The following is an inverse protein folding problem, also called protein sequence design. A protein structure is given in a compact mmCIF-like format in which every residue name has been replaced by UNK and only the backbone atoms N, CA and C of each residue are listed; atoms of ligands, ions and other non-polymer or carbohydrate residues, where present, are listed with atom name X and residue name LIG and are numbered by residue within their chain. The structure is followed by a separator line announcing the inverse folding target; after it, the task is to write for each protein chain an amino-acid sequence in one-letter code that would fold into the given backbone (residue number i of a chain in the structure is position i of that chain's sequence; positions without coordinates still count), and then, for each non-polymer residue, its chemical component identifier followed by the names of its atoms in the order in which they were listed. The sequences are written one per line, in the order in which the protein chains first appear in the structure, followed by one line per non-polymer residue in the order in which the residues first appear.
data_IF_981550037053
#
_entry.id   IF_981550037053
#
_cell.length_a   1.000
_cell.length_b   1.000
_cell.length_c   1.000
_cell.angle_alpha   90.00
_cell.angle_beta   90.00
_cell.angle_gamma   90.00
#
_symmetry.space_group_name_H-M   'P 1'
#
loop_
_entity.id
_entity.type
_entity.pdbx_description
1 polymer ?
#
# COMPACT_ATOMS: atom_id res chain seq x y z
N UNK A 1 -14.94 13.20 7.70
CA UNK A 1 -16.00 11.92 7.16
C UNK A 1 -17.29 12.30 6.76
N UNK A 2 -16.94 12.08 5.39
CA UNK A 2 -18.15 12.25 4.01
C UNK A 2 -19.35 11.61 4.20
N UNK A 3 -18.82 10.04 4.70
CA UNK A 3 -20.27 9.44 4.66
C UNK A 3 -19.87 8.17 5.62
N UNK A 4 -21.06 7.87 6.71
CA UNK A 4 -21.21 7.11 7.76
C UNK A 4 -22.45 6.39 7.72
N UNK A 5 -22.51 5.32 6.86
CA UNK A 5 -23.81 4.70 7.01
C UNK A 5 -23.75 3.84 7.49
N UNK A 6 -23.23 2.97 8.43
CA UNK A 6 -23.13 1.66 9.59
C UNK A 6 -22.00 0.68 8.74
N UNK A 7 -22.00 0.08 7.26
CA UNK A 7 -21.38 -0.97 7.09
C UNK A 7 -20.61 -0.26 5.96
N UNK A 8 -20.40 1.21 5.81
CA UNK A 8 -19.07 1.46 5.59
C UNK A 8 -19.11 3.51 5.60
N UNK A 9 -17.69 3.57 5.84
CA UNK A 9 -17.42 4.96 6.19
C UNK A 9 -16.26 5.47 4.91
N UNK A 10 -16.60 6.76 5.25
CA UNK A 10 -16.00 7.38 3.74
C UNK A 10 -14.96 8.64 4.35
N UNK A 11 -13.84 8.91 4.34
CA UNK A 11 -12.99 9.81 4.63
C UNK A 11 -12.64 10.25 3.55
N UNK A 12 -12.64 11.91 3.09
CA UNK A 12 -12.03 12.27 2.19
C UNK A 12 -11.24 13.49 3.05
N UNK A 13 -9.55 13.55 2.79
CA UNK A 13 -8.76 14.52 2.90
C UNK A 13 -8.25 15.35 2.44
N UNK A 14 -8.26 16.52 2.18
CA UNK A 14 -6.88 17.48 1.42
C UNK A 14 -5.90 17.69 2.15
N UNK A 15 -4.53 17.59 1.60
CA UNK A 15 -3.23 17.46 2.20
C UNK A 15 -2.14 18.80 1.34
N UNK A 16 -1.86 19.38 1.88
CA UNK A 16 -0.30 20.74 1.07
C UNK A 16 0.40 20.07 1.86
N UNK A 17 1.54 19.37 1.23
CA UNK A 17 2.57 19.34 1.82
C UNK A 17 3.68 20.61 2.03
N UNK A 18 3.51 20.98 2.83
CA UNK A 18 4.73 22.40 3.26
C UNK A 18 5.37 22.04 3.72
N UNK A 19 6.37 23.07 3.77
CA UNK A 19 7.35 23.64 4.77
C UNK A 19 7.78 24.76 5.48
N UNK A 20 7.79 25.31 6.42
CA UNK A 20 7.81 26.98 6.87
C UNK A 20 8.55 27.41 5.70
N UNK A 21 8.14 28.66 5.32
CA UNK A 21 8.99 29.67 5.06
C UNK A 21 9.46 29.11 3.32
N UNK A 22 8.79 27.95 2.84
CA UNK A 22 8.41 27.65 0.96
C UNK A 22 7.53 27.32 0.89
N UNK A 23 7.26 27.46 -0.91
CA UNK A 23 6.35 27.10 -1.52
C UNK A 23 6.31 25.43 -1.44
N UNK A 24 5.04 25.52 -1.57
CA UNK A 24 3.89 24.37 -1.21
C UNK A 24 4.46 23.61 -2.76
N UNK A 25 5.25 22.37 -2.71
CA UNK A 25 5.30 21.55 -3.67
C UNK A 25 4.39 20.86 -4.37
N UNK A 26 3.26 20.29 -3.10
CA UNK A 26 2.47 18.96 -3.93
C UNK A 26 1.44 19.40 -2.92
N UNK A 27 -0.10 19.03 -3.72
CA UNK A 27 -1.18 18.58 -2.49
C UNK A 27 -1.29 17.68 -2.94
N UNK A 28 -2.35 17.02 -2.10
CA UNK A 28 -2.37 15.37 -2.55
C UNK A 28 -4.64 15.35 -1.89
N UNK A 29 -5.05 14.83 -2.74
CA UNK A 29 -6.30 14.76 -2.71
C UNK A 29 -6.25 13.07 -1.97
N UNK A 30 -7.00 12.65 -0.63
CA UNK A 30 -6.99 11.22 -0.34
C UNK A 30 -8.85 11.01 0.06
N UNK A 31 -9.18 10.07 -0.60
CA UNK A 31 -10.48 9.19 -0.30
C UNK A 31 -10.35 8.04 0.51
N UNK A 32 -10.64 7.70 1.29
CA UNK A 32 -10.50 6.25 2.24
C UNK A 32 -11.41 5.67 2.42
N UNK A 33 -11.93 4.76 1.69
CA UNK A 33 -13.30 3.87 1.95
C UNK A 33 -13.06 2.91 2.84
N UNK A 34 -13.87 2.40 4.31
CA UNK A 34 -13.67 1.24 4.94
C UNK A 34 -14.77 0.71 5.11
N UNK A 35 -15.12 -0.54 5.12
CA UNK A 35 -16.01 -1.86 5.24
C UNK A 35 -15.26 -2.84 5.61
N UNK A 36 -16.15 -3.53 5.79
CA UNK A 36 -16.52 -4.81 6.59
C UNK A 36 -17.25 -5.83 6.14
N UNK A 37 -16.71 -6.56 4.56
CA UNK A 37 -17.11 -7.23 3.93
C UNK A 37 -17.63 -8.53 4.16
N UNK A 38 -16.82 -8.93 5.33
CA UNK A 38 -17.32 -10.27 5.87
C UNK A 38 -17.38 -9.86 7.60
N UNK A 39 -17.44 -10.68 8.83
CA UNK A 39 -16.98 -10.91 10.11
C UNK A 39 -15.44 -10.87 10.18
N UNK A 40 -15.10 -11.49 9.20
CA UNK A 40 -13.04 -11.83 9.59
C UNK A 40 -12.68 -11.11 8.66
N UNK A 41 -13.22 -9.83 7.81
CA UNK A 41 -12.16 -9.02 6.94
C UNK A 41 -12.80 -7.60 7.16
N UNK A 42 -11.84 -6.77 7.43
CA UNK A 42 -12.24 -5.52 6.95
C UNK A 42 -11.26 -5.10 5.37
N UNK A 43 -11.73 -4.13 4.66
CA UNK A 43 -10.58 -3.34 3.85
C UNK A 43 -11.01 -2.19 3.97
N UNK A 44 -10.07 -1.42 3.19
CA UNK A 44 -9.52 -0.07 3.20
C UNK A 44 -8.88 0.06 2.02
N UNK A 45 -10.04 0.97 1.74
CA UNK A 45 -9.80 1.38 0.10
C UNK A 45 -9.27 2.33 -0.23
N UNK A 46 -7.77 3.08 -0.89
CA UNK A 46 -7.22 4.27 -0.62
C UNK A 46 -7.13 4.85 -2.03
N UNK A 47 -7.71 6.04 -2.27
CA UNK A 47 -7.68 6.71 -3.84
C UNK A 47 -6.65 7.74 -3.03
N UNK A 48 -5.98 7.96 -3.72
CA UNK A 48 -4.84 9.53 -3.88
C UNK A 48 -4.53 9.94 -4.92
N UNK A 49 -4.94 11.46 -5.34
CA UNK A 49 -4.61 11.67 -6.34
C UNK A 49 -2.98 13.18 -5.96
N UNK A 50 -2.31 13.32 -6.27
CA UNK A 50 -1.27 14.25 -5.84
C UNK A 50 -0.87 15.03 -6.84
N UNK A 51 -1.23 16.10 -6.88
CA UNK A 51 -0.82 17.29 -8.08
C UNK A 51 0.86 18.25 -7.52
N UNK A 52 1.26 18.09 -8.66
CA UNK A 52 2.54 18.93 -8.91
C UNK A 52 2.29 20.40 -8.47
N UNK A 53 2.52 21.25 -7.52
CA UNK A 53 2.47 22.72 -7.48
C UNK A 53 3.07 23.79 -8.43
N UNK A 54 4.50 23.33 -7.94
CA UNK A 54 5.76 23.70 -8.52
C UNK A 54 6.40 22.41 -9.56
N UNK A 55 7.41 22.16 -10.44
CA UNK A 55 8.74 21.27 -11.00
C UNK A 55 9.33 20.46 -9.50
N UNK A 56 8.66 19.41 -9.54
CA UNK A 56 9.37 18.66 -7.97
C UNK A 56 10.69 17.50 -8.70
N UNK A 57 11.62 17.52 -7.89
CA UNK A 57 12.36 16.02 -8.10
C UNK A 57 12.65 15.52 -6.57
N UNK A 58 12.37 14.01 -6.78
CA UNK A 58 12.30 13.11 -5.69
C UNK A 58 13.54 12.31 -6.16
N UNK A 59 14.08 12.07 -4.78
CA UNK A 59 15.54 11.78 -5.17
C UNK A 59 15.35 10.04 -4.78
N UNK A 60 15.87 9.32 -4.96
CA UNK A 60 15.49 7.59 -4.31
C UNK A 60 15.42 7.77 -3.10
N UNK A 61 14.03 6.77 -2.66
CA UNK A 61 14.39 6.70 -1.43
C UNK A 61 13.57 5.30 -0.86
N UNK A 62 13.46 4.71 -0.16
CA UNK A 62 12.74 3.37 0.70
C UNK A 62 12.00 3.66 1.15
N UNK A 63 11.09 5.07 1.57
CA UNK A 63 9.89 5.39 2.49
C UNK A 63 8.95 6.22 1.12
N UNK A 64 8.55 5.40 0.63
CA UNK A 64 7.82 5.83 -0.47
C UNK A 64 6.61 5.65 -0.39
N UNK A 65 5.31 6.86 -0.59
CA UNK A 65 3.80 6.91 -1.19
C UNK A 65 2.81 6.35 -0.15
N UNK A 66 3.23 4.69 -0.05
CA UNK A 66 2.41 3.91 0.35
C UNK A 66 3.31 2.44 1.22
N UNK A 67 2.82 3.05 2.93
CA UNK A 67 3.21 1.31 3.35
C UNK A 67 2.05 0.62 4.40
N UNK A 68 2.94 -0.42 5.09
CA UNK A 68 2.16 -0.86 5.91
C UNK A 68 3.31 -1.45 6.72
N UNK A 69 2.69 -1.69 8.44
CA UNK A 69 3.85 -2.42 8.88
C UNK A 69 2.71 -3.17 9.99
N UNK A 70 3.06 -4.69 10.53
CA UNK A 70 2.71 -5.36 11.09
C UNK A 70 3.02 -5.20 12.83
N UNK A 71 2.35 -5.79 13.33
CA UNK A 71 2.48 -5.68 14.53
C UNK A 71 3.20 -7.06 14.88
N UNK A 72 4.87 -6.59 15.57
CA UNK A 72 5.96 -7.44 15.40
C UNK A 72 6.06 -8.79 15.44
N UNK A 73 4.65 -9.06 16.90
CA UNK A 73 4.23 -10.40 16.90
C UNK A 73 3.65 -11.44 16.14
N UNK A 74 3.26 -10.96 14.40
CA UNK A 74 2.51 -11.87 13.30
C UNK A 74 3.72 -11.16 12.55
N UNK A 75 5.11 -10.92 12.91
CA UNK A 75 5.96 -11.08 11.64
C UNK A 75 6.73 -11.96 11.49
N UNK A 76 7.74 -12.03 10.21
CA UNK A 76 8.25 -12.83 10.02
C UNK A 76 9.48 -13.37 11.09
N UNK A 77 10.00 -12.34 11.43
CA UNK A 77 10.68 -12.54 12.91
C UNK A 77 10.09 -13.05 13.77
N UNK A 78 9.27 -13.43 13.83
CA UNK A 78 8.45 -14.04 15.00
C UNK A 78 7.82 -15.16 14.34
N UNK A 79 7.91 -15.76 13.34
CA UNK A 79 7.28 -17.10 13.02
C UNK A 79 6.55 -16.91 12.10
N UNK A 80 5.45 -15.63 11.85
CA UNK A 80 4.94 -15.34 11.00
C UNK A 80 5.26 -15.70 9.22
N UNK A 81 4.22 -15.36 8.36
CA UNK A 81 4.51 -15.35 7.35
C UNK A 81 4.24 -14.01 6.44
N UNK A 82 5.23 -13.54 5.30
CA UNK A 82 5.51 -12.37 4.18
C UNK A 82 5.43 -13.77 2.96
N UNK A 83 4.44 -12.94 2.10
CA UNK A 83 4.49 -14.10 1.05
C UNK A 83 3.48 -12.60 -0.23
N UNK A 84 3.82 -12.70 -1.31
CA UNK A 84 4.18 -11.96 -2.51
C UNK A 84 2.71 -13.06 -3.27
N UNK A 85 2.37 -12.51 -4.59
CA UNK A 85 1.26 -13.44 -5.52
C UNK A 85 1.54 -14.29 -6.33
N UNK A 86 3.37 -14.37 -6.19
CA UNK A 86 4.02 -14.86 -7.23
C UNK A 86 4.25 -16.70 -6.06
N UNK A 87 4.34 -16.85 -4.79
CA UNK A 87 4.38 -17.43 -3.62
C UNK A 87 6.04 -16.84 -3.53
N UNK A 88 6.77 -16.32 -3.23
CA UNK A 88 8.36 -15.86 -2.90
C UNK A 88 7.64 -15.34 -1.32
N UNK A 89 8.59 -15.64 -0.64
CA UNK A 89 8.54 -15.48 0.68
C UNK A 89 9.18 -14.93 1.70
N UNK A 90 9.17 -13.92 2.58
CA UNK A 90 9.87 -13.07 3.27
C UNK A 90 11.23 -12.16 2.44
N UNK A 91 11.96 -11.12 3.61
CA UNK A 91 12.49 -10.24 2.48
C UNK A 91 12.81 -10.65 1.64
N UNK A 92 14.22 -12.11 1.88
CA UNK A 92 14.73 -12.47 1.06
C UNK A 92 14.19 -12.54 -0.45
N UNK A 93 12.92 -13.07 -0.41
CA UNK A 93 12.02 -13.76 -2.11
C UNK A 93 11.29 -12.32 -2.27
N UNK A 94 11.06 -11.26 -1.66
CA UNK A 94 10.00 -10.09 -2.44
C UNK A 94 10.41 -8.89 -1.77
N UNK A 95 12.09 -8.67 -1.62
CA UNK A 95 12.63 -7.69 -1.79
C UNK A 95 13.27 -7.35 -2.91
N UNK A 96 12.60 -6.11 -3.31
CA UNK A 96 13.20 -5.18 -5.02
C UNK A 96 12.45 -6.33 -6.08
N UNK A 97 11.36 -6.84 -5.66
CA UNK A 97 10.52 -7.76 -6.93
C UNK A 97 9.21 -6.79 -7.22
N UNK A 98 8.74 -6.71 -8.25
CA UNK A 98 7.21 -6.15 -8.36
C UNK A 98 6.35 -7.39 -8.47
N UNK A 99 5.40 -7.52 -7.64
CA UNK A 99 4.29 -7.77 -7.26
C UNK A 99 3.30 -7.04 -6.32
N UNK A 100 1.85 -7.46 -7.42
CA UNK A 100 0.75 -6.70 -7.35
C UNK A 100 0.22 -6.89 -6.24
N UNK A 101 0.30 -7.64 -5.15
CA UNK A 101 -0.04 -7.78 -3.78
C UNK A 101 1.00 -8.36 -2.53
N UNK A 102 1.26 -7.85 -2.06
CA UNK A 102 1.84 -8.91 -0.38
C UNK A 102 0.93 -8.84 0.88
N UNK A 103 1.11 -9.96 1.14
CA UNK A 103 0.23 -10.32 2.34
C UNK A 103 1.35 -11.07 3.54
N UNK A 104 0.92 -10.36 5.02
CA UNK A 104 1.84 -10.49 5.51
C UNK A 104 1.11 -10.94 6.97
N UNK A 105 1.23 -12.25 7.46
CA UNK A 105 0.10 -13.14 8.71
C UNK A 105 1.00 -13.92 9.22
N UNK A 106 0.42 -13.82 10.92
CA UNK A 106 1.26 -14.50 11.93
C UNK A 106 -0.01 -15.03 12.88
N UNK A 107 0.73 -15.80 13.71
CA UNK A 107 -0.05 -15.99 15.17
C UNK A 107 -0.14 -15.32 16.35
N UNK A 108 -1.67 -14.94 16.94
CA UNK A 108 -1.50 -14.23 17.58
C UNK A 108 -2.23 -15.15 18.37
N UNK A 109 -1.88 -15.59 19.61
CA UNK A 109 -2.63 -16.67 20.49
C UNK A 109 -2.98 -18.13 19.82
N UNK A 110 -4.28 -18.49 19.91
CA UNK A 110 -4.99 -18.98 18.86
C UNK A 110 -5.70 -18.89 17.66
N UNK A 111 -5.43 -17.39 17.21
CA UNK A 111 -5.77 -17.01 16.02
C UNK A 111 -4.46 -16.77 15.12
N UNK A 112 -5.00 -16.99 13.44
CA UNK A 112 -4.25 -16.01 12.58
C UNK A 112 -4.87 -14.92 11.89
N UNK A 113 -4.14 -14.08 11.76
CA UNK A 113 -4.41 -12.59 11.37
C UNK A 113 -3.21 -12.24 10.84
N UNK A 114 -3.57 -11.60 9.88
CA UNK A 114 -3.07 -10.72 8.37
C UNK A 114 -3.70 -9.43 8.16
N UNK A 115 -2.67 -8.85 7.49
CA UNK A 115 -2.50 -7.53 6.78
C UNK A 115 -1.79 -7.64 4.85
N UNK A 116 -2.99 -7.99 4.20
CA UNK A 116 -2.63 -7.57 2.58
C UNK A 116 -2.48 -6.66 2.24
N UNK A 117 -1.44 -5.94 1.64
CA UNK A 117 -1.57 -4.68 0.35
C UNK A 117 -1.44 -4.69 -0.93
N UNK A 118 -2.96 -4.23 -1.65
CA UNK A 118 -3.31 -4.58 -2.65
C UNK A 118 -2.83 -3.25 -3.75
N UNK A 119 -1.90 -3.24 -4.75
CA UNK A 119 -1.92 -2.39 -5.63
C UNK A 119 -2.76 -2.37 -6.64
N UNK A 120 -3.67 -1.36 -7.47
CA UNK A 120 -4.56 -1.28 -8.24
C UNK A 120 -4.03 -1.26 -9.67
N UNK A 121 -4.31 -2.01 -10.92
CA UNK A 121 -3.77 -2.18 -12.23
C UNK A 121 -3.12 -0.34 -12.75
N UNK A 122 -4.26 0.19 -12.39
CA UNK A 122 -4.50 2.08 -13.14
C UNK A 122 -3.14 3.01 -12.99
N UNK A 123 -2.73 2.10 -11.56
CA UNK A 123 -1.55 2.62 -10.68
C UNK A 123 -0.17 3.41 -11.67
N UNK A 124 -0.11 4.33 -11.46
CA UNK A 124 1.26 5.11 -12.66
C UNK A 124 2.35 4.03 -12.61
N UNK A 125 2.61 3.32 -11.51
CA UNK A 125 3.89 2.23 -11.70
C UNK A 125 3.92 0.67 -11.31
N UNK A 126 2.35 0.73 -11.81
CA UNK A 126 1.64 -1.12 -11.28
C UNK A 126 2.98 -2.36 -12.32
N UNK A 127 3.26 -2.96 -11.95
CA UNK A 127 3.09 -3.40 -10.51
C UNK A 127 4.36 -2.33 -9.72
N UNK A 128 4.69 -1.88 -8.91
CA UNK A 128 5.56 -1.21 -8.02
C UNK A 128 6.48 -2.64 -7.30
N UNK A 129 7.93 -2.48 -7.82
CA UNK A 129 9.14 -3.15 -6.75
C UNK A 129 8.47 -3.30 -5.35
N UNK A 130 8.78 -3.88 -4.40
CA UNK A 130 8.44 -4.02 -3.06
C UNK A 130 9.39 -3.73 -2.04
N UNK A 131 9.61 -2.92 -0.92
CA UNK A 131 10.97 -2.76 0.16
C UNK A 131 10.02 -3.51 1.22
N UNK A 132 10.75 -4.68 1.49
CA UNK A 132 10.26 -5.21 2.33
C UNK A 132 11.39 -5.67 3.54
N UNK A 133 10.76 -5.82 4.92
CA UNK A 133 11.73 -6.06 6.10
C UNK A 133 11.10 -7.48 6.94
N UNK A 134 11.49 -8.25 7.13
CA UNK A 134 11.23 -9.59 7.96
C UNK A 134 10.71 -9.38 9.65
N UNK A 135 11.23 -7.85 10.22
CA UNK A 135 10.09 -7.41 10.98
C UNK A 135 8.92 -6.53 10.75
N UNK A 136 7.98 -6.94 9.58
CA UNK A 136 6.73 -6.80 9.16
C UNK A 136 6.78 -5.42 8.84
N UNK A 137 7.55 -4.58 7.61
CA UNK A 137 7.15 -3.79 6.85
C UNK A 137 7.25 -4.16 5.75
N UNK A 138 6.58 -3.51 4.83
CA UNK A 138 6.28 -3.76 3.85
C UNK A 138 5.28 -2.01 2.84
N UNK A 139 6.21 -2.62 1.89
CA UNK A 139 5.66 -0.97 1.01
C UNK A 139 6.04 -1.37 -0.67
N UNK A 140 5.05 -1.11 -1.43
CA UNK A 140 5.20 -0.47 -3.32
C UNK A 140 6.18 0.61 -2.89
N UNK A 141 7.33 0.48 -3.56
CA UNK A 141 8.15 1.48 -3.26
C UNK A 141 8.71 1.65 -5.04
N UNK A 142 7.98 2.57 -5.58
CA UNK A 142 8.30 3.19 -7.20
C UNK A 142 9.71 3.71 -6.88
N UNK A 143 9.73 4.91 -6.39
CA UNK A 143 10.77 5.63 -6.47
C UNK A 143 12.16 5.27 -5.52
N UNK A 144 12.52 3.73 -5.31
CA UNK A 144 13.61 3.14 -4.72
C UNK A 144 14.37 2.65 -6.00
N UNK A 145 13.81 2.46 -6.72
CA UNK A 145 14.29 1.90 -7.87
C UNK A 145 14.52 2.33 -9.64
N UNK A 146 15.03 3.82 -9.40
CA UNK A 146 15.38 4.55 -10.77
C UNK A 146 16.73 4.34 -11.14
N UNK A 147 16.45 3.64 -12.85
CA UNK A 147 17.35 3.04 -13.26
C UNK A 147 18.97 3.03 -12.89
N UNK A 148 18.97 4.75 -12.75
CA UNK A 148 20.39 5.24 -13.24
C UNK A 148 20.84 6.20 -12.24
N UNK A 149 19.66 5.58 -10.22
CA UNK A 149 20.35 6.44 -9.51
C UNK A 149 19.77 7.45 -9.68
N UNK A 150 19.37 8.25 -10.21
CA UNK A 150 18.58 9.80 -10.60
C UNK A 150 17.56 9.97 -9.82
N UNK A 151 17.24 10.98 -9.67
CA UNK A 151 15.94 11.83 -9.30
C UNK A 151 14.58 11.31 -9.98
N UNK A 152 13.69 11.22 -9.74
CA UNK A 152 12.38 11.23 -10.54
C UNK A 152 12.12 12.89 -10.95
N UNK A 153 11.60 12.88 -11.76
CA UNK A 153 11.15 14.67 -12.02
C UNK A 153 10.06 14.54 -12.36
N UNK A 154 8.91 15.53 -11.59
CA UNK A 154 7.58 15.65 -12.24
C UNK A 154 7.51 17.17 -12.63
N UNK A 155 6.50 17.25 -13.55
CA UNK A 155 6.59 18.85 -13.86
C UNK A 155 5.54 19.42 -13.41
N UNK A 156 5.24 21.05 -13.09
CA UNK A 156 4.39 21.59 -12.57
C UNK A 156 3.03 21.11 -13.61
N UNK A 157 1.34 20.92 -12.52
CA UNK A 157 0.43 20.46 -13.32
C UNK A 157 0.43 18.81 -13.51
N UNK A 158 1.61 18.52 -13.44
CA UNK A 158 1.54 16.82 -13.48
C UNK A 158 0.92 16.12 -12.18
N UNK A 159 0.26 15.14 -12.40
CA UNK A 159 -0.65 14.37 -11.21
C UNK A 159 -0.19 12.88 -11.43
N UNK A 160 -0.58 12.63 -10.14
CA UNK A 160 -0.28 10.78 -9.79
C UNK A 160 -0.87 10.44 -9.26
N UNK A 161 -1.67 9.41 -9.98
CA UNK A 161 -3.26 8.58 -9.26
C UNK A 161 -2.41 6.85 -9.01
N UNK A 162 -2.80 7.00 -7.13
CA UNK A 162 -2.45 5.97 -7.05
C UNK A 162 -4.06 5.20 -6.14
N UNK A 163 -3.84 3.90 -6.10
CA UNK A 163 -4.97 2.97 -5.47
C UNK A 163 -4.54 2.20 -4.96
N UNK A 164 -5.04 2.27 -3.72
CA UNK A 164 -3.99 0.71 -2.67
C UNK A 164 -5.22 0.08 -1.84
N UNK A 165 -5.45 -0.93 -2.07
CA UNK A 165 -6.51 -1.74 -1.37
C UNK A 165 -5.50 -2.27 0.40
N UNK A 166 -5.99 -2.17 1.08
CA UNK A 166 -5.45 -3.16 2.50
C UNK A 166 -6.24 -3.94 2.98
N UNK A 167 -6.36 -5.06 3.03
CA UNK A 167 -7.10 -6.26 4.05
C UNK A 167 -6.77 -6.69 5.05
N UNK A 168 -7.64 -6.17 5.96
CA UNK A 168 -7.20 -7.08 7.63
C UNK A 168 -8.05 -8.23 7.80
N UNK A 169 -7.60 -9.46 7.64
CA UNK A 169 -8.15 -10.20 7.82
C UNK A 169 -7.85 -11.45 8.64
N UNK A 170 -8.65 -12.86 9.08
CA UNK A 170 -8.74 -14.04 9.93
C UNK A 170 -8.21 -14.61 8.98
N UNK A 171 -7.06 -16.10 9.42
CA UNK A 171 -6.37 -16.89 8.74
C UNK A 171 -5.48 -16.83 7.74
N UNK A 172 -4.30 -17.87 6.81
CA UNK A 172 -3.76 -17.64 6.05
C UNK A 172 -4.54 -17.00 4.56
N UNK A 173 -3.29 -16.22 3.67
CA UNK A 173 -3.60 -16.04 2.20
C UNK A 173 -4.43 -16.85 1.38
N UNK A 174 -4.48 -18.10 1.79
CA UNK A 174 -5.23 -18.95 0.90
C UNK A 174 -6.79 -18.88 1.82
N UNK A 175 -6.88 -18.87 3.03
CA UNK A 175 -8.05 -19.19 3.67
C UNK A 175 -9.32 -17.52 3.41
N UNK A 176 -7.99 -16.52 3.43
CA UNK A 176 -8.95 -15.12 3.24
C UNK A 176 -8.75 -14.92 1.70
N UNK A 177 -8.87 -16.23 1.06
CA UNK A 177 -8.80 -15.72 -0.47
C UNK A 177 -8.38 -14.30 -1.02
N UNK A 178 -6.80 -14.10 -0.35
CA UNK A 178 -6.15 -12.93 -1.06
C UNK A 178 -5.56 -12.76 -2.50
N UNK A 179 -5.82 -13.62 -3.02
CA UNK A 179 -5.31 -13.81 -4.82
C UNK A 179 -6.99 -13.40 -5.39
N UNK A 180 -7.82 -14.37 -5.01
CA UNK A 180 -9.22 -13.29 -5.61
C UNK A 180 -9.71 -12.30 -5.33
N UNK A 181 -9.61 -11.86 -3.90
CA UNK A 181 -10.04 -10.19 -3.77
C UNK A 181 -9.26 -9.46 -4.46
N UNK A 182 -7.63 -9.61 -4.82
CA UNK A 182 -7.15 -8.75 -6.02
C UNK A 182 -7.61 -8.87 -7.45
N UNK A 183 -8.17 -10.04 -7.40
CA UNK A 183 -8.46 -9.99 -9.24
C UNK A 183 -9.95 -9.12 -8.53
N UNK A 184 -10.97 -8.91 -7.99
CA UNK A 184 -11.70 -8.15 -7.86
C UNK A 184 -11.79 -7.28 -7.65
N UNK A 185 -10.74 -6.19 -7.16
CA UNK A 185 -10.24 -5.27 -6.79
C UNK A 185 -9.55 -4.60 -8.27
N UNK A 186 -8.46 -5.22 -8.84
CA UNK A 186 -7.95 -5.19 -10.31
C UNK A 186 -9.43 -5.11 -11.18
N UNK A 187 -10.07 -5.75 -11.12
CA UNK A 187 -11.20 -5.19 -11.98
C UNK A 187 -12.04 -4.05 -11.85
N UNK A 188 -12.16 -3.26 -10.45
CA UNK A 188 -12.74 -1.78 -10.78
C UNK A 188 -12.34 -0.83 -11.25
N UNK A 189 -13.51 -0.14 -11.75
CA UNK A 189 -12.98 1.15 -12.71
C UNK A 189 -12.07 2.13 -11.75
#
# INVERSE_FOLDING_TARGET
IVENNGPRLVIENDCIWKRPDAPAPIQDFRKITITAPTKDMFQLDFEVTMEMLMDVSIAKTNHSLFSGRMDPSLSVDFGGTMIDANGAQGEKGTYGKPSPWIDCYGKRGDKMEGMAIMQHPSNNWYPAPWFTRDYGFFSPTPLNWPKDDKATLFKKGEKIHLKYRVLVHSGTHEAANIAGEFKKFAAEK
#
